data_IF_160275596256
#
_entry.id   IF_160275596256
#
_cell.length_a   1.000
_cell.length_b   1.000
_cell.length_c   1.000
_cell.angle_alpha   90.00
_cell.angle_beta   90.00
_cell.angle_gamma   90.00
#
_symmetry.space_group_name_H-M   'P 1'
#
loop_
_entity.id
_entity.type
_entity.pdbx_description
1 polymer ?
#
# COMPACT_ATOMS: atom_id res chain seq x y z
N UNK A 1 13.79 5.66 7.06
CA UNK A 1 13.25 4.37 7.14
C UNK A 1 12.24 3.52 8.05
N UNK A 2 12.21 4.29 9.34
CA UNK A 2 11.29 3.78 10.17
C UNK A 2 9.97 4.11 9.86
N UNK A 3 9.66 5.54 9.10
CA UNK A 3 8.62 5.10 8.65
C UNK A 3 7.72 4.51 7.91
N UNK A 4 8.79 3.97 7.09
CA UNK A 4 8.44 3.00 5.49
C UNK A 4 8.25 1.94 6.78
N UNK A 5 8.95 1.47 6.95
CA UNK A 5 8.77 -0.01 7.85
C UNK A 5 7.35 0.03 8.91
N UNK A 6 7.25 0.84 9.37
CA UNK A 6 6.04 1.59 10.11
C UNK A 6 4.75 1.40 9.55
N UNK A 7 4.66 1.61 8.14
CA UNK A 7 3.56 1.82 7.24
C UNK A 7 3.20 0.01 6.99
N UNK A 8 4.65 -0.50 6.13
CA UNK A 8 4.68 -2.28 6.13
C UNK A 8 3.80 -3.02 6.70
N UNK A 9 4.55 -2.50 8.48
CA UNK A 9 4.23 -3.42 9.44
C UNK A 9 2.44 -3.20 9.80
N UNK A 10 1.92 -1.31 10.07
CA UNK A 10 0.42 -1.73 10.01
C UNK A 10 -0.01 -2.06 8.58
N UNK A 11 -0.03 -2.36 7.60
CA UNK A 11 -0.50 -2.74 6.11
C UNK A 11 -0.33 -4.47 6.99
N UNK A 12 0.64 -4.82 6.81
CA UNK A 12 0.52 -6.67 7.22
C UNK A 12 -0.49 -6.85 8.57
N UNK A 13 -1.28 -6.09 9.42
CA UNK A 13 -1.90 -6.28 10.58
C UNK A 13 -3.61 -5.94 9.48
N UNK A 14 -3.46 -5.45 8.41
CA UNK A 14 -4.71 -5.52 8.08
C UNK A 14 -5.90 -6.45 7.95
N UNK A 15 -5.36 -8.12 8.09
CA UNK A 15 -5.97 -9.23 8.05
C UNK A 15 -6.61 -9.47 9.52
N UNK A 16 -6.09 -8.65 10.86
CA UNK A 16 -6.16 -8.36 12.02
C UNK A 16 -7.55 -7.86 12.15
N UNK A 17 -8.05 -6.92 11.50
CA UNK A 17 -8.89 -5.73 11.57
C UNK A 17 -10.12 -6.04 10.75
N UNK A 18 -10.12 -6.29 9.06
CA UNK A 18 -10.90 -6.17 8.67
C UNK A 18 -12.36 -7.25 8.29
N UNK A 19 -11.69 -8.31 9.15
CA UNK A 19 -12.63 -9.30 9.55
C UNK A 19 -13.86 -8.74 10.74
N UNK A 20 -12.99 -7.97 11.52
CA UNK A 20 -14.18 -7.30 12.39
C UNK A 20 -15.04 -6.42 12.14
N UNK A 21 -14.85 -5.57 10.21
CA UNK A 21 -16.11 -5.11 9.81
C UNK A 21 -17.18 -6.22 9.48
N UNK A 22 -17.21 -7.11 9.38
CA UNK A 22 -18.12 -8.07 9.01
C UNK A 22 -19.78 -7.78 9.88
N UNK A 23 -20.67 -8.01 9.11
CA UNK A 23 -20.92 -8.17 7.58
C UNK A 23 -21.03 -6.97 6.70
N UNK A 24 -20.25 -5.29 7.24
CA UNK A 24 -20.38 -4.87 5.92
C UNK A 24 -19.59 -5.29 4.75
N UNK A 25 -19.87 -5.17 3.30
CA UNK A 25 -19.49 -5.22 2.79
C UNK A 25 -18.06 -4.64 1.68
N UNK A 26 -17.39 -5.08 1.28
CA UNK A 26 -15.83 -4.64 1.17
C UNK A 26 -15.36 -3.25 0.68
N UNK A 27 -17.03 -3.14 -0.50
CA UNK A 27 -16.86 -1.77 -1.24
C UNK A 27 -17.48 -0.43 -0.01
N UNK A 28 -18.26 -0.89 1.20
CA UNK A 28 -18.72 0.04 2.13
C UNK A 28 -17.65 -0.03 2.99
N UNK A 29 -16.99 -0.77 3.45
CA UNK A 29 -15.31 -0.85 3.79
C UNK A 29 -14.59 0.55 3.15
N UNK A 30 -14.48 0.38 1.88
CA UNK A 30 -13.85 0.85 1.38
C UNK A 30 -14.49 2.70 1.70
N UNK A 31 -15.29 2.69 1.05
CA UNK A 31 -15.96 4.02 1.55
C UNK A 31 -16.08 4.54 2.48
N UNK A 32 -16.55 3.96 3.61
CA UNK A 32 -16.02 4.49 4.95
C UNK A 32 -15.00 4.61 5.43
N UNK A 33 -13.44 4.18 4.85
CA UNK A 33 -12.39 4.26 4.91
C UNK A 33 -12.12 5.61 4.00
N UNK A 34 -12.25 5.54 3.22
CA UNK A 34 -12.36 7.11 2.42
C UNK A 34 -12.67 8.05 3.20
N UNK A 35 -14.29 8.24 3.84
CA UNK A 35 -14.66 9.41 4.47
C UNK A 35 -14.20 9.34 5.52
N UNK A 36 -13.78 8.99 6.36
CA UNK A 36 -13.53 8.34 7.86
C UNK A 36 -11.60 9.10 7.76
N UNK A 37 -11.31 8.63 6.63
CA UNK A 37 -9.61 8.90 6.52
C UNK A 37 -9.67 10.79 5.94
N UNK A 38 -10.89 10.92 5.13
CA UNK A 38 -10.87 12.66 4.83
C UNK A 38 -10.92 13.07 6.61
N UNK A 39 -12.12 13.04 6.74
CA UNK A 39 -12.68 13.54 7.76
C UNK A 39 -11.33 13.91 8.94
N UNK A 40 -10.89 12.52 9.38
CA UNK A 40 -9.65 12.86 10.18
C UNK A 40 -8.42 13.48 9.47
N UNK A 41 -8.17 13.51 8.58
CA UNK A 41 -7.38 14.37 8.28
C UNK A 41 -7.37 16.02 7.68
N UNK A 42 -8.80 16.74 7.70
CA UNK A 42 -9.34 17.79 7.57
C UNK A 42 -8.96 18.53 8.94
N UNK A 43 -9.47 17.43 10.16
CA UNK A 43 -9.01 18.21 10.78
C UNK A 43 -7.34 18.07 11.87
N UNK A 44 -7.00 17.03 11.23
CA UNK A 44 -5.48 17.01 11.50
C UNK A 44 -5.09 18.28 10.47
N UNK A 45 -4.71 18.44 9.56
CA UNK A 45 -4.21 20.06 8.81
C UNK A 45 -4.90 21.02 9.26
N UNK A 46 -6.00 21.19 10.02
CA UNK A 46 -6.39 22.30 10.34
C UNK A 46 -5.88 22.59 11.50
N UNK A 47 -5.49 21.42 12.31
CA UNK A 47 -4.90 21.33 13.79
C UNK A 47 -3.91 22.33 13.60
N UNK A 48 -2.52 21.54 12.69
CA UNK A 48 -1.28 21.67 12.23
C UNK A 48 -0.65 23.17 11.29
N UNK A 49 -1.92 23.49 10.73
CA UNK A 49 -1.96 24.30 9.96
C UNK A 49 -1.51 23.60 8.33
N UNK A 50 -1.18 23.12 8.14
CA UNK A 50 -0.60 22.26 6.65
C UNK A 50 -1.54 22.50 5.56
N UNK A 51 -3.10 22.62 5.83
CA UNK A 51 -3.80 23.33 5.12
C UNK A 51 -3.65 24.46 4.13
N UNK A 52 -2.40 25.04 4.51
CA UNK A 52 -1.45 26.24 3.81
C UNK A 52 -0.88 25.69 2.55
N UNK A 53 -0.09 24.64 2.70
CA UNK A 53 0.60 24.30 1.92
C UNK A 53 0.09 23.91 0.79
N UNK A 54 -1.73 23.36 0.74
CA UNK A 54 -2.62 22.99 -0.52
C UNK A 54 -3.05 24.01 -0.92
N UNK A 55 -3.54 25.14 -0.56
CA UNK A 55 -4.09 26.55 -0.58
C UNK A 55 -3.19 27.20 -2.03
N UNK A 56 -1.65 27.14 -1.19
CA UNK A 56 -0.64 27.44 -2.38
C UNK A 56 0.06 26.71 -2.83
N UNK A 57 -0.48 25.53 -2.98
CA UNK A 57 -0.24 24.43 -4.18
C UNK A 57 -0.89 24.55 -5.49
N UNK A 58 -0.20 24.42 -6.73
CA UNK A 58 0.15 24.71 -7.49
C UNK A 58 -1.31 24.22 -8.18
N UNK A 59 -1.97 24.32 -9.59
CA UNK A 59 -2.81 23.32 -9.82
C UNK A 59 -2.00 21.71 -10.60
N UNK A 60 -0.57 21.50 -11.10
CA UNK A 60 -0.25 20.69 -11.85
C UNK A 60 0.28 19.91 -9.99
N UNK A 61 0.33 20.42 -8.80
CA UNK A 61 0.61 19.43 -7.45
C UNK A 61 -0.98 18.78 -7.07
N UNK A 62 -2.04 19.67 -7.81
CA UNK A 62 -3.37 19.30 -7.12
C UNK A 62 -3.72 18.36 -8.12
N UNK A 63 -2.86 18.32 -9.52
CA UNK A 63 -3.43 16.80 -10.74
C UNK A 63 -2.68 15.41 -9.76
N UNK A 64 -1.66 15.88 -9.46
CA UNK A 64 -0.66 15.09 -8.73
C UNK A 64 -1.40 14.22 -7.77
N UNK A 65 -1.75 15.11 -6.87
CA UNK A 65 -2.39 14.71 -5.48
C UNK A 65 -3.93 13.93 -6.05
N UNK A 66 -4.60 14.32 -6.66
CA UNK A 66 -6.15 13.83 -7.37
C UNK A 66 -5.37 12.52 -8.00
N UNK A 67 -4.59 12.50 -9.24
CA UNK A 67 -4.32 10.95 -9.78
C UNK A 67 -3.25 10.07 -8.15
N UNK A 68 -3.00 10.65 -7.84
CA UNK A 68 -2.40 9.94 -6.27
C UNK A 68 -3.65 9.19 -5.66
N UNK A 69 -4.70 10.10 -5.43
CA UNK A 69 -5.98 9.63 -4.91
C UNK A 69 -6.64 9.05 -5.79
N UNK A 70 -7.15 8.29 -6.98
CA UNK A 70 -7.30 8.08 -7.94
C UNK A 70 -6.39 6.31 -7.80
N UNK A 71 -5.50 6.71 -7.95
CA UNK A 71 -4.18 5.75 -7.99
C UNK A 71 -4.72 4.61 -6.93
N UNK A 72 -4.26 4.98 -5.37
CA UNK A 72 -4.47 4.30 -4.16
C UNK A 72 -6.30 3.58 -4.22
N UNK A 73 -7.47 4.38 -4.51
CA UNK A 73 -8.53 4.07 -4.44
C UNK A 73 -8.55 2.75 -5.50
N UNK A 74 -7.96 2.83 -6.68
CA UNK A 74 -7.75 2.20 -7.96
C UNK A 74 -7.50 0.89 -7.22
N UNK A 75 -6.05 1.06 -6.52
CA UNK A 75 -5.47 -0.24 -6.20
C UNK A 75 -6.27 -0.95 -5.04
N UNK A 76 -6.98 -0.40 -3.97
CA UNK A 76 -7.97 -0.97 -3.24
C UNK A 76 -9.11 -1.59 -3.80
N UNK A 77 -9.63 -1.01 -5.18
CA UNK A 77 -10.74 -1.52 -5.74
C UNK A 77 -10.46 -2.69 -6.51
N UNK A 78 -9.34 -2.88 -7.11
CA UNK A 78 -8.68 -3.90 -7.66
C UNK A 78 -8.56 -4.96 -6.80
N UNK A 79 -8.22 -4.95 -5.71
CA UNK A 79 -7.56 -5.87 -4.72
C UNK A 79 -9.49 -6.69 -4.08
N UNK A 80 -10.27 -5.67 -4.03
CA UNK A 80 -11.85 -6.31 -3.54
C UNK A 80 -12.26 -7.10 -4.38
N UNK A 81 -12.26 -6.26 -6.14
CA UNK A 81 -12.46 -7.12 -7.43
C UNK A 81 -12.01 -8.64 -7.23
N UNK A 82 -10.74 -8.67 -6.93
CA UNK A 82 -10.08 -9.61 -7.11
C UNK A 82 -10.43 -11.12 -5.79
N UNK A 83 -10.38 -10.36 -4.61
CA UNK A 83 -11.52 -11.30 -4.00
C UNK A 83 -12.53 -11.77 -3.96
N UNK A 84 -13.41 -10.64 -4.70
CA UNK A 84 -14.82 -11.04 -4.71
C UNK A 84 -15.16 -12.13 -6.32
N UNK A 85 -14.09 -12.47 -6.43
CA UNK A 85 -14.41 -13.06 -8.19
C UNK A 85 -13.39 -13.90 -7.99
N UNK A 86 -13.21 -14.63 -6.83
CA UNK A 86 -12.17 -15.36 -6.43
C UNK A 86 -10.63 -15.62 -6.97
N UNK A 87 -10.31 -15.03 -7.35
CA UNK A 87 -9.24 -14.54 -7.55
C UNK A 87 -8.11 -13.69 -6.72
N UNK A 88 -8.50 -14.59 -5.52
CA UNK A 88 -7.44 -14.22 -4.33
C UNK A 88 -6.14 -14.50 -4.69
N UNK A 89 -5.44 -15.34 -5.65
CA UNK A 89 -4.22 -16.01 -6.07
C UNK A 89 -3.38 -14.44 -7.02
N UNK A 90 -4.32 -13.98 -7.56
CA UNK A 90 -3.89 -12.57 -8.21
C UNK A 90 -3.74 -11.94 -7.11
N UNK A 91 -4.54 -11.59 -6.25
CA UNK A 91 -4.52 -10.45 -5.11
C UNK A 91 -2.80 -10.46 -4.37
N UNK A 92 -2.44 -12.03 -3.84
CA UNK A 92 -1.62 -12.58 -3.29
C UNK A 92 -0.36 -12.12 -4.28
N UNK A 93 -0.27 -12.17 -5.48
CA UNK A 93 0.59 -12.14 -6.64
C UNK A 93 0.84 -10.69 -7.24
N UNK A 94 -0.03 -10.33 -7.00
CA UNK A 94 0.36 -8.68 -7.11
C UNK A 94 1.14 -8.03 -5.89
N UNK A 95 0.55 -8.52 -4.66
CA UNK A 95 2.02 -8.13 -3.56
C UNK A 95 3.18 -8.24 -3.81
N UNK A 96 3.47 -9.51 -4.79
CA UNK A 96 5.25 -10.13 -4.94
C UNK A 96 5.42 -8.96 -6.89
N UNK A 97 4.71 -8.39 -7.05
CA UNK A 97 4.58 -7.89 -8.31
C UNK A 97 5.30 -6.74 -7.90
N UNK A 98 3.98 -5.73 -7.00
CA UNK A 98 4.27 -4.33 -6.75
C UNK A 98 5.61 -3.61 -6.48
N UNK A 99 6.16 -4.98 -5.84
CA UNK A 99 7.55 -4.04 -5.33
C UNK A 99 8.49 -4.19 -6.40
N UNK A 100 8.41 -5.11 -7.43
CA UNK A 100 9.63 -4.98 -8.73
C UNK A 100 8.71 -4.06 -9.60
N UNK A 101 7.46 -3.50 -9.83
CA UNK A 101 7.80 -2.54 -10.57
C UNK A 101 7.40 -0.89 -9.80
N UNK A 102 7.65 -1.10 -8.69
CA UNK A 102 8.06 -0.07 -7.82
C UNK A 102 9.47 0.34 -8.44
N UNK A 103 10.17 -0.71 -8.21
CA UNK A 103 11.77 -0.70 -8.31
C UNK A 103 12.03 -0.37 -9.52
N UNK A 104 11.09 -1.19 -11.04
CA UNK A 104 11.41 -0.72 -12.21
C UNK A 104 11.06 0.99 -12.76
N UNK A 105 9.96 1.40 -12.59
CA UNK A 105 9.75 2.72 -12.12
C UNK A 105 10.67 4.05 -11.36
N UNK A 106 11.33 3.21 -10.67
CA UNK A 106 12.63 4.01 -9.80
C UNK A 106 13.67 4.30 -10.61
N UNK A 107 13.80 2.88 -11.49
CA UNK A 107 15.40 3.12 -12.05
C UNK A 107 15.29 4.08 -13.49
N UNK A 108 13.66 3.12 -14.04
CA UNK A 108 13.45 4.26 -15.45
C UNK A 108 12.65 5.65 -15.48
N UNK A 109 12.08 5.98 -14.49
CA UNK A 109 11.72 6.85 -14.59
C UNK A 109 12.60 8.14 -13.63
N UNK A 110 12.77 7.79 -12.28
CA UNK A 110 13.48 8.27 -11.40
C UNK A 110 14.78 8.16 -11.59
N UNK A 111 15.40 7.33 -12.38
CA UNK A 111 17.31 7.33 -12.94
C UNK A 111 17.77 7.04 -11.74
N UNK A 112 16.81 6.25 -10.70
CA UNK A 112 17.70 5.45 -9.23
C UNK A 112 18.63 4.68 -10.03
N UNK A 113 20.03 4.81 -9.72
CA UNK A 113 21.10 4.03 -9.81
C UNK A 113 21.13 2.70 -8.83
N UNK A 114 21.45 1.54 -9.61
CA UNK A 114 21.10 0.52 -8.49
C UNK A 114 22.64 -0.33 -8.40
N UNK A 115 23.19 -0.70 -7.80
CA UNK A 115 24.21 -1.40 -7.24
C UNK A 115 24.42 -2.83 -7.60
N UNK A 116 25.23 -3.85 -7.75
CA UNK A 116 25.15 -4.59 -8.48
C UNK A 116 24.21 -5.94 -7.68
N UNK A 117 24.55 -5.31 -6.03
CA UNK A 117 24.02 -6.30 -5.11
C UNK A 117 22.41 -6.64 -5.49
N UNK A 118 22.05 -5.27 -5.14
CA UNK A 118 20.45 -4.86 -5.52
C UNK A 118 19.90 -5.43 -6.82
N UNK A 119 20.99 -5.06 -7.90
CA UNK A 119 20.45 -6.10 -8.83
C UNK A 119 20.02 -7.38 -8.99
N UNK A 120 20.74 -7.97 -8.45
CA UNK A 120 20.45 -9.58 -8.25
C UNK A 120 19.80 -10.20 -7.58
N UNK A 121 19.45 -8.77 -5.98
CA UNK A 121 18.18 -9.12 -5.23
C UNK A 121 16.90 -8.96 -6.45
N UNK A 122 16.85 -8.26 -6.97
CA UNK A 122 15.82 -7.56 -7.72
C UNK A 122 15.61 -8.31 -8.82
N UNK A 123 16.52 -9.71 -9.58
CA UNK A 123 16.88 -10.63 -10.69
C UNK A 123 15.47 -11.78 -9.72
N UNK A 124 16.11 -12.56 -8.44
CA UNK A 124 16.11 -13.53 -7.73
C UNK A 124 14.34 -13.08 -7.67
N UNK A 125 14.29 -11.86 -7.35
CA UNK A 125 12.21 -11.95 -6.90
C UNK A 125 12.08 -11.99 -8.18
N UNK A 126 12.19 -11.33 -9.36
CA UNK A 126 11.61 -11.54 -10.72
C UNK A 126 11.86 -13.00 -10.92
N UNK A 127 12.76 -13.88 -10.81
CA UNK A 127 12.21 -14.96 -11.11
C UNK A 127 11.53 -16.11 -10.27
N UNK A 128 11.26 -15.34 -8.97
CA UNK A 128 9.97 -15.56 -8.35
C UNK A 128 8.86 -15.70 -8.62
N UNK A 129 8.99 -14.49 -8.85
CA UNK A 129 7.64 -13.93 -9.46
C UNK A 129 6.91 -14.83 -11.10
N UNK A 130 8.09 -14.64 -11.50
CA UNK A 130 7.84 -15.41 -13.18
C UNK A 130 7.36 -16.70 -12.91
N UNK A 131 7.75 -17.64 -12.15
CA UNK A 131 7.17 -18.67 -11.40
C UNK A 131 5.94 -18.75 -10.81
N UNK A 132 6.08 -18.07 -9.90
CA UNK A 132 4.59 -17.56 -9.69
C UNK A 132 3.11 -17.64 -10.59
N UNK A 133 3.59 -16.93 -11.49
CA UNK A 133 2.46 -16.66 -12.62
C UNK A 133 2.50 -17.73 -13.33
N UNK A 134 3.45 -18.31 -13.55
CA UNK A 134 3.53 -19.93 -14.19
C UNK A 134 2.81 -20.96 -13.69
N UNK A 135 3.02 -21.15 -12.50
CA UNK A 135 1.80 -22.02 -11.39
C UNK A 135 0.62 -21.51 -11.21
N UNK A 136 0.26 -20.25 -11.39
CA UNK A 136 -0.65 -19.65 -11.40
C UNK A 136 -1.57 -20.34 -12.21
N UNK A 137 -1.20 -20.31 -13.61
CA UNK A 137 -2.10 -21.06 -14.72
C UNK A 137 -2.80 -20.13 -15.22
N UNK A 138 -2.70 -19.02 -15.64
CA UNK A 138 -4.10 -17.80 -15.62
C UNK A 138 -3.26 -16.62 -15.24
N UNK A 139 -3.12 -15.73 -16.65
CA UNK A 139 -2.90 -14.31 -17.04
C UNK A 139 -3.13 -13.78 -15.40
N UNK A 140 -2.23 -13.01 -15.09
CA UNK A 140 -2.31 -12.14 -13.83
C UNK A 140 -3.06 -10.84 -13.93
N UNK A 141 -3.75 -10.76 -14.33
CA UNK A 141 -4.18 -9.20 -14.68
C UNK A 141 -4.58 -8.54 -13.48
N UNK A 142 -5.49 -8.88 -12.66
CA UNK A 142 -5.82 -8.09 -11.24
C UNK A 142 -4.12 -8.14 -10.15
N UNK A 143 -3.37 -9.03 -10.68
CA UNK A 143 -2.14 -8.73 -10.14
C UNK A 143 -1.63 -7.34 -10.67
N UNK A 144 -1.03 -7.49 -12.12
CA UNK A 144 -0.42 -6.18 -12.49
C UNK A 144 -1.19 -5.19 -12.40
N UNK A 145 -2.39 -4.96 -12.58
CA UNK A 145 -3.59 -3.79 -12.28
C UNK A 145 -2.99 -3.10 -10.83
N UNK A 146 -3.45 -4.56 -9.72
CA UNK A 146 -2.42 -3.40 -8.47
C UNK A 146 -1.40 -3.24 -8.42
N UNK A 147 -0.46 -4.13 -9.09
CA UNK A 147 1.28 -3.57 -9.34
C UNK A 147 1.37 -2.40 -9.81
N UNK A 148 0.55 -1.85 -10.60
CA UNK A 148 0.78 -0.46 -12.08
C UNK A 148 0.28 0.27 -10.82
N UNK A 149 -1.03 0.63 -10.46
CA UNK A 149 -2.00 1.33 -9.52
C UNK A 149 -0.65 1.55 -8.26
N UNK A 150 -0.14 0.97 -7.11
CA UNK A 150 0.58 1.14 -6.31
C UNK A 150 2.25 1.94 -6.81
N UNK A 151 2.47 1.13 -7.77
CA UNK A 151 4.10 1.29 -8.33
C UNK A 151 4.12 3.01 -8.68
N UNK A 152 2.75 3.45 -9.57
CA UNK A 152 2.33 4.53 -9.59
C UNK A 152 1.98 5.56 -8.52
N UNK A 153 1.40 5.14 -7.96
CA UNK A 153 1.05 6.00 -6.64
C UNK A 153 2.40 6.26 -5.66
N UNK A 154 3.17 5.22 -5.86
CA UNK A 154 4.69 5.93 -5.08
C UNK A 154 5.54 6.17 -5.91
N UNK A 155 5.71 6.15 -7.66
CA UNK A 155 6.23 7.34 -8.17
C UNK A 155 5.81 8.90 -8.07
N UNK A 156 4.34 9.14 -7.87
CA UNK A 156 3.96 10.26 -7.51
C UNK A 156 4.13 10.67 -6.41
N UNK A 157 3.71 10.10 -5.22
CA UNK A 157 4.04 10.74 -4.07
C UNK A 157 6.36 10.77 -4.06
N UNK A 158 7.02 10.16 -4.53
CA UNK A 158 8.20 10.87 -5.21
C UNK A 158 8.46 12.73 -5.48
N UNK A 159 7.40 12.72 -6.07
CA UNK A 159 7.25 14.01 -7.11
C UNK A 159 6.81 15.12 -6.21
N UNK A 160 6.04 14.62 -5.21
CA UNK A 160 4.80 15.75 -4.55
C UNK A 160 5.95 16.46 -3.92
N UNK A 161 5.61 17.77 -3.29
CA UNK A 161 6.67 18.68 -2.77
C UNK A 161 5.66 18.67 -1.50
N UNK A 162 4.54 19.11 -1.36
CA UNK A 162 3.87 19.00 -0.20
C UNK A 162 3.44 18.32 0.71
N UNK A 163 3.83 18.20 1.86
CA UNK A 163 4.03 17.68 3.42
C UNK A 163 3.17 16.38 3.23
N UNK A 164 3.41 15.02 3.97
CA UNK A 164 3.07 13.70 3.41
C UNK A 164 1.19 13.94 4.29
N UNK A 165 1.00 14.88 5.36
CA UNK A 165 -0.40 15.18 5.83
C UNK A 165 -0.97 15.56 4.92
N UNK A 166 -0.19 17.00 4.40
CA UNK A 166 -1.24 17.80 3.31
C UNK A 166 -1.78 16.79 2.32
N UNK A 167 -0.63 16.06 1.72
CA UNK A 167 -0.13 14.69 0.48
C UNK A 167 -1.73 13.87 0.52
N UNK A 168 -1.89 13.58 1.80
CA UNK A 168 -3.03 12.19 2.71
C UNK A 168 -4.62 13.29 2.38
N UNK A 169 -4.60 14.07 2.97
CA UNK A 169 -5.38 14.97 3.44
C UNK A 169 -6.07 15.40 1.70
N UNK A 170 -5.46 15.74 0.94
CA UNK A 170 -5.94 16.11 -0.28
C UNK A 170 -6.12 15.08 -1.27
N UNK A 171 -5.65 14.24 -1.43
CA UNK A 171 -6.07 12.44 -1.79
C UNK A 171 -7.16 11.95 -1.41
N UNK A 172 -7.47 11.88 0.16
CA UNK A 172 -8.44 11.43 0.58
C UNK A 172 -9.59 12.58 0.14
N UNK A 173 -9.44 13.88 0.10
CA UNK A 173 -10.80 15.12 0.13
C UNK A 173 -10.80 14.66 -1.53
N UNK A 174 -10.23 14.45 -2.54
CA UNK A 174 -10.47 14.32 -4.00
C UNK A 174 -11.22 13.47 -4.06
N UNK A 175 -10.91 11.78 -3.94
CA UNK A 175 -11.82 10.96 -3.59
C UNK A 175 -13.32 10.83 -2.49
N UNK A 176 -13.30 10.97 -1.83
CA UNK A 176 -14.29 11.45 -0.94
C UNK A 176 -16.03 12.16 -1.43
N UNK A 177 -15.86 12.57 -2.33
CA UNK A 177 -17.37 12.57 -3.40
C UNK A 177 -17.72 11.21 -3.66
N UNK A 178 -16.51 10.61 -4.72
CA UNK A 178 -17.31 9.14 -4.56
C UNK A 178 -17.46 8.38 -3.35
N UNK A 179 -16.78 8.33 -2.82
CA UNK A 179 -17.24 7.49 -1.42
C UNK A 179 -18.68 7.93 -0.78
N UNK A 180 -19.01 9.61 -0.61
CA UNK A 180 -20.10 9.70 0.06
C UNK A 180 -21.30 9.56 -0.81
N UNK A 181 -21.44 9.42 -2.53
CA UNK A 181 -22.23 9.19 -3.38
C UNK A 181 -22.46 7.51 -3.02
N UNK A 182 -21.19 6.78 -2.97
CA UNK A 182 -21.73 5.60 -2.88
C UNK A 182 -22.35 5.07 -2.01
N UNK A 183 -21.98 5.61 -0.67
CA UNK A 183 -22.44 5.76 0.94
C UNK A 183 -24.60 6.02 0.63
N UNK A 184 -24.79 7.09 0.20
CA UNK A 184 -25.89 7.56 -0.14
C UNK A 184 -26.87 6.31 -0.99
N UNK A 185 -25.82 6.08 -2.35
CA UNK A 185 -26.37 4.94 -2.85
C UNK A 185 -26.88 3.71 -2.34
N UNK A 186 -26.22 3.22 -1.56
CA UNK A 186 -26.26 1.66 -0.77
C UNK A 186 -27.20 1.74 0.37
N UNK A 187 -27.23 3.47 1.28
CA UNK A 187 -28.15 3.35 2.20
C UNK A 187 -29.50 3.51 1.45
N UNK A 188 -29.71 4.31 0.11
CA UNK A 188 -31.09 4.09 -0.42
C UNK A 188 -31.42 2.58 -1.00
N UNK A 189 -30.19 1.67 -0.83
CA UNK A 189 -30.88 0.19 -1.10
C UNK A 189 -30.75 -0.53 0.33
N UNK A 190 -31.18 0.00 0.91
CA UNK A 190 -30.99 -0.52 2.59
C UNK A 190 -29.92 -1.60 2.59
N UNK A 191 -28.61 -1.95 2.04
CA UNK A 191 -27.77 -2.33 2.06
C UNK A 191 -26.87 -1.98 3.37
N UNK A 192 -26.74 -0.66 3.80
CA UNK A 192 -25.49 -0.24 4.48
C UNK A 192 -25.87 -0.49 5.64
N UNK A 193 -24.56 -1.38 6.40
CA UNK A 193 -24.64 -1.84 7.53
C UNK A 193 -24.46 -0.63 8.78
N UNK A 194 -23.93 0.40 8.29
CA UNK A 194 -23.04 1.99 8.86
C UNK A 194 -24.29 1.88 10.03
N UNK A 195 -25.46 1.56 10.22
CA UNK A 195 -26.68 2.37 11.07
C UNK A 195 -27.57 1.23 11.52
N UNK A 196 -27.12 -0.14 11.11
CA UNK A 196 -27.90 -0.87 11.31
C UNK A 196 -27.29 -2.01 12.19
N UNK A 197 -26.28 -2.25 12.56
CA UNK A 197 -25.29 -3.42 12.83
C UNK A 197 -24.98 -2.77 14.37
N UNK A 198 -25.68 -1.26 14.65
CA UNK A 198 -25.21 -0.79 16.06
C UNK A 198 -24.21 -0.37 16.16
N UNK A 199 -23.99 0.87 17.19
CA UNK A 199 -22.96 1.52 17.35
C UNK A 199 -21.17 1.08 17.71
N UNK A 200 -21.27 -0.26 18.18
CA UNK A 200 -20.13 -0.94 17.90
C UNK A 200 -18.95 -1.26 16.61
N UNK A 201 -20.35 -1.52 15.78
CA UNK A 201 -19.88 -1.84 14.35
C UNK A 201 -19.58 -0.37 13.75
N UNK A 202 -20.55 0.46 13.66
CA UNK A 202 -20.17 1.86 13.35
C UNK A 202 -18.91 2.77 13.67
N UNK A 203 -18.47 2.10 15.06
CA UNK A 203 -17.35 2.85 15.48
C UNK A 203 -16.09 2.49 15.17
N UNK A 204 -16.30 0.87 14.51
CA UNK A 204 -14.99 0.20 14.06
C UNK A 204 -14.90 0.41 12.49
N UNK A 205 -15.94 1.00 11.35
CA UNK A 205 -16.15 1.13 10.80
C UNK A 205 -15.32 2.70 10.52
N UNK A 206 -15.95 3.59 11.68
CA UNK A 206 -15.01 5.03 11.35
C UNK A 206 -13.69 4.74 11.93
N UNK A 207 -12.96 3.70 12.80
CA UNK A 207 -11.63 3.48 13.15
C UNK A 207 -10.70 2.97 11.96
N UNK A 208 -11.81 2.32 10.92
CA UNK A 208 -11.13 1.96 9.70
C UNK A 208 -10.43 3.14 8.47
N UNK A 209 -10.83 4.20 8.89
CA UNK A 209 -10.54 5.87 8.57
C UNK A 209 -9.42 6.12 9.08
N UNK A 210 -9.01 6.01 9.90
CA UNK A 210 -7.72 5.41 11.55
C UNK A 210 -6.67 5.27 10.26
N UNK A 211 -6.89 3.49 10.96
CA UNK A 211 -6.20 2.28 10.41
C UNK A 211 -5.93 2.72 9.14
N UNK A 212 -6.47 3.27 7.92
CA UNK A 212 -6.14 3.79 6.90
C UNK A 212 -4.95 4.85 6.65
N UNK A 213 -5.53 5.47 7.22
CA UNK A 213 -4.43 6.83 7.43
C UNK A 213 -3.07 6.70 8.06
N UNK A 214 -3.43 6.49 9.06
CA UNK A 214 -1.82 6.04 9.62
C UNK A 214 -0.87 4.99 8.61
N UNK A 215 -0.87 4.39 8.24
CA UNK A 215 0.10 4.02 7.17
C UNK A 215 0.43 4.73 5.95
N UNK A 216 -0.66 4.92 5.43
CA UNK A 216 -0.68 6.60 3.98
C UNK A 216 0.63 7.42 4.65
N UNK A 217 0.25 8.08 5.86
CA UNK A 217 1.13 8.82 6.31
C UNK A 217 2.26 8.70 6.49
N UNK A 218 2.85 7.74 7.22
CA UNK A 218 4.00 6.98 7.26
C UNK A 218 4.88 6.90 6.04
N UNK A 219 3.67 5.68 5.29
CA UNK A 219 4.08 5.84 3.56
C UNK A 219 4.35 7.23 3.13
N UNK A 220 4.28 7.94 3.02
CA UNK A 220 4.07 9.07 2.18
C UNK A 220 5.46 9.77 2.73
N UNK A 221 5.32 9.76 4.30
CA UNK A 221 7.22 10.02 4.95
C UNK A 221 8.28 9.98 4.46
N UNK A 222 8.05 8.37 4.24
CA UNK A 222 8.85 7.24 4.09
C UNK A 222 9.51 7.80 2.60
N UNK A 223 8.23 7.89 1.26
CA UNK A 223 8.73 7.95 0.22
C UNK A 223 9.50 9.08 -0.52
N UNK A 224 9.28 10.22 0.54
CA UNK A 224 10.10 11.56 0.43
C UNK A 224 11.28 11.45 1.04
N UNK A 225 11.51 10.81 1.72
CA UNK A 225 13.42 10.52 2.49
C UNK A 225 13.91 9.10 1.81
N UNK A 226 12.99 8.04 1.11
CA UNK A 226 14.56 7.03 0.87
C UNK A 226 13.90 7.11 -0.60
N UNK A 227 15.01 6.32 -1.66
CA UNK A 227 14.74 6.00 -2.90
C UNK A 227 13.68 4.84 -3.07
N UNK A 228 13.00 4.68 -4.11
CA UNK A 228 11.81 4.10 -4.22
C UNK A 228 12.45 2.63 -4.22
N UNK A 229 13.30 2.47 -4.70
CA UNK A 229 14.20 0.91 -4.78
C UNK A 229 14.13 0.48 -3.77
N UNK A 230 14.33 1.04 -2.61
CA UNK A 230 13.94 0.58 -0.68
C UNK A 230 12.94 0.50 -0.63
N UNK A 231 11.80 1.65 -0.99
CA UNK A 231 10.99 1.59 -0.18
C UNK A 231 10.08 0.43 -1.00
N UNK A 232 10.10 0.04 -2.63
CA UNK A 232 9.58 -1.17 -2.91
C UNK A 232 10.56 -2.58 -2.13
N UNK A 233 11.80 -2.49 -2.03
CA UNK A 233 12.03 -3.90 -1.52
C UNK A 233 11.58 -3.91 -0.20
N UNK A 234 11.05 -3.22 0.96
CA UNK A 234 11.00 -2.82 2.32
C UNK A 234 9.28 -3.24 2.06
N UNK A 235 8.38 -3.56 0.90
CA UNK A 235 6.77 -3.76 0.73
C UNK A 235 6.91 -5.11 1.20
N UNK A 236 7.81 -5.96 0.99
CA UNK A 236 7.87 -7.36 0.88
C UNK A 236 7.67 -7.89 2.35
N UNK A 237 7.70 -6.62 3.48
CA UNK A 237 7.13 -7.16 5.16
C UNK A 237 5.89 -7.58 4.67
N UNK A 238 4.82 -6.63 4.15
CA UNK A 238 3.81 -7.00 4.20
C UNK A 238 3.22 -8.43 3.68
N UNK A 239 3.18 -8.53 2.76
CA UNK A 239 2.94 -9.76 2.24
C UNK A 239 3.54 -11.17 3.33
N UNK A 240 4.64 -10.78 4.06
CA UNK A 240 5.13 -11.68 4.81
C UNK A 240 4.61 -11.67 6.04
N UNK A 241 4.22 -10.66 6.88
CA UNK A 241 3.37 -10.43 7.61
C UNK A 241 2.03 -11.14 7.41
N UNK A 242 1.23 -11.04 6.58
CA UNK A 242 -0.35 -11.42 5.66
C UNK A 242 -0.03 -13.02 6.17
N UNK A 243 1.21 -13.67 5.49
CA UNK A 243 1.54 -14.45 5.28
C UNK A 243 1.49 -15.66 6.81
N UNK A 244 1.92 -15.08 7.64
CA UNK A 244 2.37 -15.04 8.87
C UNK A 244 0.94 -15.28 10.16
N UNK A 245 -0.07 -14.07 9.47
CA UNK A 245 -0.88 -14.12 10.05
C UNK A 245 -2.02 -15.24 9.69
N UNK A 246 -2.00 -15.69 8.24
CA UNK A 246 -2.79 -16.67 7.42
C UNK A 246 -2.00 -18.08 8.22
N UNK A 247 -0.72 -18.45 8.49
CA UNK A 247 -0.34 -19.61 8.84
C UNK A 247 -0.80 -19.71 10.15
N UNK A 248 -0.52 -18.36 11.31
CA UNK A 248 -0.53 -19.12 12.52
C UNK A 248 -1.96 -18.38 13.35
N UNK A 249 -2.72 -17.71 12.63
CA UNK A 249 -3.86 -17.06 13.27
C UNK A 249 -5.06 -17.70 12.61
N UNK A 250 -5.50 -17.26 11.42
CA UNK A 250 -5.99 -18.20 10.34
C UNK A 250 -6.30 -19.78 9.91
N UNK A 251 -4.74 -20.41 10.62
CA UNK A 251 -4.37 -21.61 10.30
C UNK A 251 -4.46 -22.26 9.02
N UNK A 252 -4.42 -21.21 8.04
CA UNK A 252 -4.60 -21.34 6.22
C UNK A 252 -3.66 -22.56 5.92
N UNK A 253 -3.66 -23.38 4.93
CA UNK A 253 -2.90 -24.01 4.69
C UNK A 253 -2.57 -23.45 3.46
N UNK A 254 -1.04 -23.05 3.33
CA UNK A 254 -0.67 -22.69 2.25
C UNK A 254 0.27 -23.63 1.21
N UNK A 255 -0.12 -23.70 0.17
CA UNK A 255 1.02 -24.36 -0.94
C UNK A 255 1.53 -24.38 -1.08
N UNK A 256 2.60 -25.61 -1.42
CA UNK A 256 3.76 -25.52 -1.99
C UNK A 256 4.11 -24.51 -2.87
N UNK A 257 3.53 -24.32 -3.52
CA UNK A 257 3.92 -22.97 -4.83
C UNK A 257 3.80 -21.75 -4.20
N UNK A 258 3.00 -21.25 -3.00
CA UNK A 258 2.82 -20.05 -2.40
C UNK A 258 4.39 -20.41 -1.09
N UNK A 259 4.87 -21.19 -0.64
CA UNK A 259 5.86 -21.90 0.41
C UNK A 259 6.99 -21.17 -0.94
N UNK A 260 7.24 -21.92 -1.77
CA UNK A 260 8.20 -21.72 -2.93
C UNK A 260 8.46 -20.12 -3.07
N UNK A 261 7.32 -19.34 -3.71
CA UNK A 261 7.38 -17.91 -3.44
C UNK A 261 8.03 -16.94 -2.35
N UNK A 262 7.50 -17.39 -1.41
CA UNK A 262 7.89 -16.47 -0.19
C UNK A 262 8.96 -17.12 0.22
N UNK A 263 9.76 -17.88 0.14
CA UNK A 263 11.32 -18.57 0.13
C UNK A 263 12.17 -17.24 -1.10
N UNK A 264 11.79 -17.61 -2.50
CA UNK A 264 12.23 -17.00 -2.93
C UNK A 264 12.92 -15.22 -2.63
N UNK A 265 11.33 -15.13 -2.30
CA UNK A 265 11.58 -13.41 -1.68
C UNK A 265 12.33 -12.82 -0.58
N UNK A 266 12.29 -14.19 0.23
CA UNK A 266 13.09 -13.65 1.34
C UNK A 266 14.17 -13.88 1.29
N UNK A 267 15.11 -14.82 0.05
CA UNK A 267 16.50 -15.05 0.26
C UNK A 267 16.79 -13.58 -0.54
N UNK A 268 16.13 -12.91 -1.98
CA UNK A 268 15.63 -12.01 -2.78
C UNK A 268 16.20 -10.36 -1.37
N UNK A 269 15.51 -10.18 -0.41
CA UNK A 269 15.28 -9.57 0.51
C UNK A 269 16.67 -9.51 1.58
N UNK A 270 16.71 -10.59 1.72
CA UNK A 270 18.21 -10.90 2.54
C UNK A 270 19.04 -10.42 1.75
N UNK A 271 19.37 -10.96 0.59
CA UNK A 271 20.29 -10.27 -0.17
C UNK A 271 20.52 -8.52 -0.73
N UNK A 272 19.04 -8.01 -0.64
CA UNK A 272 18.65 -6.69 -0.41
C UNK A 272 19.73 -6.13 0.79
N UNK A 273 18.85 -6.47 1.76
CA UNK A 273 19.35 -5.91 3.35
C UNK A 273 20.74 -5.84 3.66
N UNK A 274 21.35 -7.10 3.17
CA UNK A 274 22.78 -7.66 3.39
C UNK A 274 24.03 -6.70 2.61
N UNK A 275 23.09 -5.60 1.43
CA UNK A 275 23.78 -4.80 0.76
C UNK A 275 23.70 -3.36 1.32
N UNK A 276 22.44 -3.56 1.75
CA UNK A 276 22.09 -2.15 2.70
C UNK A 276 23.14 -1.81 4.28
N UNK A 277 23.84 -3.15 4.87
CA UNK A 277 24.53 -3.08 5.56
C UNK A 277 25.69 -2.72 5.56
N UNK A 278 25.99 -3.64 4.53
CA UNK A 278 27.28 -3.44 3.81
C UNK A 278 27.82 -1.41 3.76
N UNK A 279 26.71 -0.89 3.09
CA UNK A 279 26.68 0.59 2.73
C UNK A 279 26.87 1.18 4.27
N UNK A 280 26.16 0.84 5.03
CA UNK A 280 25.95 1.49 6.52
C UNK A 280 27.30 1.62 6.91
N UNK A 281 27.95 0.64 7.29
CA UNK A 281 29.39 0.25 7.62
C UNK A 281 30.50 0.91 6.91
N UNK A 282 31.05 0.95 5.35
CA UNK A 282 31.12 2.01 4.58
C UNK A 282 31.38 3.38 5.04
N UNK A 283 30.07 3.84 5.07
CA UNK A 283 30.11 5.12 5.21
C UNK A 283 30.55 5.83 6.81
N UNK A 284 30.34 4.56 7.77
CA UNK A 284 30.96 4.81 9.03
C UNK A 284 32.06 4.36 9.09
N UNK A 285 33.17 3.98 8.57
CA UNK A 285 34.44 3.80 8.57
C UNK A 285 35.00 5.06 8.29
N UNK A 286 33.99 5.40 6.97
CA UNK A 286 34.46 6.55 6.44
C UNK A 286 34.70 8.18 6.69
N UNK A 287 33.88 7.53 7.74
CA UNK A 287 33.87 9.00 9.07
C UNK A 287 34.28 8.84 10.24
N UNK A 288 35.40 7.51 10.43
CA UNK A 288 36.22 7.54 11.52
C UNK A 288 37.06 7.47 11.39
N UNK A 289 37.73 7.87 10.09
CA UNK A 289 38.85 7.80 9.72
C UNK A 289 39.08 9.29 8.93
#
# INVERSE_FOLDING_TARGET
MLNTVLAYLLWGFFPAFFPLLLPASPLEIIAHRVIWTAVLMVLVILINGAWRELRDASAKTWGYLALAGVLITANWGIYVLAVNTDHVADAALGYFINPLLSVLLATLVLRETLRKRQVRAIAVAGVGVVVLIFLAGQPPVMALGMALTFAFYGLIKKQITVSATASVAAETLVVAPAGVAYLIWLSGRDESTFLTEGPTHAGMLMLAGVVTALPLLFYGSGAKQLPLTTIGMLQYITPTMQMLWALFVTQEYLSPARWLGYIIIWIAVAIYLSDLLAQRRERRSAAAG
#
